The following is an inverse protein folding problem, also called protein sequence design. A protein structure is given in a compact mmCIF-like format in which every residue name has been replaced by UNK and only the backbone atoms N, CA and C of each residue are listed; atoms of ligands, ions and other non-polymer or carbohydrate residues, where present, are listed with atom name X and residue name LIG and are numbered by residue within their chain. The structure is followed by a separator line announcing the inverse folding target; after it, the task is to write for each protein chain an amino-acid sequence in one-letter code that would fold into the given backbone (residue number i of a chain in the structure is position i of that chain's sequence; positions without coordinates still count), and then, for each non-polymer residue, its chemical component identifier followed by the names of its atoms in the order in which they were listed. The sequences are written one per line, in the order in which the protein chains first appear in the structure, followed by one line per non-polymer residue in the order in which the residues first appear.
data_IF_931026508284
#
_entry.id   IF_931026508284
#
_cell.length_a   1.000
_cell.length_b   1.000
_cell.length_c   1.000
_cell.angle_alpha   90.00
_cell.angle_beta   90.00
_cell.angle_gamma   90.00
#
_symmetry.space_group_name_H-M   'P 1'
#
loop_
_entity.id
_entity.type
_entity.pdbx_description
1 polymer ?
#
# COMPACT_ATOMS: atom_id res chain seq x y z
N UNK A 1 -9.97 24.23 17.05
CA UNK A 1 -9.07 23.26 16.72
C UNK A 1 -8.79 23.05 15.30
N UNK A 2 -7.57 23.78 14.91
CA UNK A 2 -7.40 23.61 13.88
C UNK A 2 -7.84 21.82 12.97
N UNK A 3 -8.01 21.66 12.18
CA UNK A 3 -8.38 20.33 11.18
C UNK A 3 -6.89 20.40 10.67
N UNK A 4 -5.94 19.12 11.50
CA UNK A 4 -4.86 19.13 10.97
C UNK A 4 -5.28 18.10 9.70
N UNK A 5 -6.30 17.34 9.78
CA UNK A 5 -5.99 16.55 8.37
C UNK A 5 -6.46 17.42 7.09
N UNK A 6 -5.83 18.41 6.68
CA UNK A 6 -5.08 19.03 5.81
C UNK A 6 -4.24 17.96 4.34
N UNK A 7 -4.09 18.61 3.63
CA UNK A 7 -3.41 17.37 2.46
C UNK A 7 -2.26 16.95 3.02
N UNK A 8 -1.58 17.50 4.38
CA UNK A 8 -0.27 16.52 5.04
C UNK A 8 -0.10 15.49 5.74
N UNK A 9 -1.95 15.31 5.59
CA UNK A 9 -1.78 13.84 7.18
C UNK A 9 -2.85 13.04 6.70
N UNK A 10 -2.90 11.71 6.53
CA UNK A 10 -3.85 10.36 5.70
C UNK A 10 -5.03 10.72 6.68
N UNK A 11 -6.54 10.58 5.60
CA UNK A 11 -7.85 10.63 5.85
C UNK A 11 -7.83 9.28 7.19
N UNK A 12 -9.13 9.14 7.89
CA UNK A 12 -9.33 7.42 8.92
C UNK A 12 -9.43 7.05 7.40
N UNK A 13 -10.48 6.59 6.23
CA UNK A 13 -10.36 6.05 5.47
C UNK A 13 -8.73 5.18 4.96
N UNK A 14 -8.10 6.31 4.35
CA UNK A 14 -6.70 5.82 3.96
C UNK A 14 -5.59 5.37 4.91
N UNK A 15 -6.27 5.73 6.52
CA UNK A 15 -5.57 4.73 7.79
C UNK A 15 -5.94 3.27 7.37
N UNK A 16 -7.75 2.99 7.83
CA UNK A 16 -8.11 1.67 7.55
C UNK A 16 -7.83 0.92 6.33
N UNK A 17 -7.45 1.50 5.52
CA UNK A 17 -7.35 0.94 4.45
C UNK A 17 -5.70 0.05 4.22
N UNK A 18 -5.01 0.90 4.70
CA UNK A 18 -3.80 0.98 4.90
C UNK A 18 -3.25 -0.27 6.22
N UNK A 19 -4.01 -0.20 7.19
CA UNK A 19 -4.43 -1.30 8.26
C UNK A 19 -4.58 -2.36 7.70
N UNK A 20 -5.33 -2.29 6.91
CA UNK A 20 -6.11 -4.09 6.23
C UNK A 20 -5.31 -4.37 5.05
N UNK A 21 -4.56 -3.54 4.17
CA UNK A 21 -3.69 -4.04 2.99
C UNK A 21 -3.04 -4.43 4.05
N UNK A 22 -1.95 -3.97 4.83
CA UNK A 22 -0.95 -4.01 5.57
C UNK A 22 -1.32 -5.54 6.49
N UNK A 23 -2.61 -6.49 6.54
CA UNK A 23 -2.50 -7.50 7.82
C UNK A 23 -2.87 -8.55 6.74
N UNK A 24 -3.86 -8.14 5.18
CA UNK A 24 -3.88 -9.01 4.07
C UNK A 24 -2.46 -9.62 3.85
N UNK A 25 -1.42 -8.31 3.28
CA UNK A 25 0.24 -8.76 3.25
C UNK A 25 0.77 -9.50 3.79
N UNK A 26 0.31 -9.63 5.06
CA UNK A 26 1.30 -10.32 6.08
C UNK A 26 0.45 -11.73 6.41
N UNK A 27 -0.19 -12.33 6.00
CA UNK A 27 -1.64 -13.15 5.64
C UNK A 27 -0.62 -13.51 4.49
N UNK A 28 -0.21 -13.13 3.54
CA UNK A 28 -0.12 -13.68 2.06
C UNK A 28 1.54 -14.46 2.71
N UNK A 29 2.59 -13.12 2.99
CA UNK A 29 3.77 -13.86 3.37
C UNK A 29 3.93 -14.60 4.54
N UNK A 30 2.70 -15.45 5.34
CA UNK A 30 2.98 -16.47 6.25
C UNK A 30 3.19 -17.18 5.57
N UNK A 31 2.44 -17.75 3.97
CA UNK A 31 1.98 -18.21 3.54
C UNK A 31 3.16 -18.41 1.74
N UNK A 32 3.89 -17.08 2.27
CA UNK A 32 4.72 -16.75 0.84
C UNK A 32 6.14 -15.85 1.41
N UNK A 33 6.45 -16.70 1.81
CA UNK A 33 8.03 -16.16 2.62
C UNK A 33 8.86 -15.46 1.85
N UNK A 34 9.06 -16.23 0.55
CA UNK A 34 10.12 -15.90 -0.18
C UNK A 34 9.90 -14.76 -1.52
N UNK A 35 8.42 -14.74 -1.55
CA UNK A 35 7.74 -13.89 -2.50
C UNK A 35 8.37 -12.51 -2.42
N UNK A 36 8.83 -11.80 -3.59
CA UNK A 36 9.65 -10.25 -3.49
C UNK A 36 8.27 -9.82 -4.92
N UNK A 37 8.58 -8.43 -4.92
CA UNK A 37 8.35 -7.97 -5.95
C UNK A 37 9.25 -7.83 -7.48
N UNK A 38 8.97 -8.01 -8.40
CA UNK A 38 9.08 -8.49 -9.46
C UNK A 38 10.71 -7.64 -9.71
N UNK A 39 11.35 -6.49 -9.24
CA UNK A 39 12.14 -6.02 -9.48
C UNK A 39 13.36 -6.16 -8.29
N UNK A 40 13.02 -7.08 -7.76
CA UNK A 40 13.79 -8.00 -6.80
C UNK A 40 13.76 -9.26 -6.67
N UNK A 41 13.25 -10.01 -7.92
CA UNK A 41 13.54 -11.32 -8.71
C UNK A 41 14.76 -11.65 -8.45
N UNK A 42 15.68 -10.83 -8.62
CA UNK A 42 17.25 -11.02 -8.47
C UNK A 42 17.88 -11.17 -7.31
N UNK A 43 17.11 -10.96 -6.21
CA UNK A 43 17.67 -11.41 -5.12
C UNK A 43 17.96 -13.10 -4.56
N UNK A 44 18.24 -13.09 -3.53
CA UNK A 44 18.43 -14.36 -2.67
C UNK A 44 17.28 -14.97 -2.46
N UNK A 45 16.47 -15.98 -2.55
CA UNK A 45 15.07 -16.20 -1.60
C UNK A 45 15.24 -16.17 -0.19
N UNK A 46 16.41 -16.81 0.17
CA UNK A 46 17.13 -16.75 1.86
C UNK A 46 16.80 -15.50 1.88
N UNK A 47 17.28 -14.34 1.81
CA UNK A 47 17.81 -13.07 2.05
C UNK A 47 16.16 -12.54 1.99
N UNK A 48 15.30 -12.50 1.04
CA UNK A 48 13.38 -12.16 1.17
C UNK A 48 13.26 -12.90 2.19
N UNK A 49 13.12 -14.06 2.16
CA UNK A 49 12.30 -14.70 3.47
C UNK A 49 13.02 -14.14 4.39
N UNK A 50 14.32 -14.09 5.01
CA UNK A 50 14.53 -13.27 6.59
C UNK A 50 13.86 -11.79 5.76
N UNK A 51 13.81 -11.12 5.15
CA UNK A 51 13.64 -9.70 5.42
C UNK A 51 12.02 -9.26 5.82
N UNK A 52 11.66 -10.69 4.79
CA UNK A 52 9.79 -10.61 4.86
C UNK A 52 9.75 -11.32 6.51
N UNK A 53 9.89 -12.20 6.87
CA UNK A 53 10.24 -12.78 8.20
C UNK A 53 10.22 -11.43 9.31
N UNK A 54 11.06 -10.73 9.80
CA UNK A 54 11.59 -9.50 10.05
C UNK A 54 10.87 -8.63 10.46
N UNK A 55 11.33 -7.81 9.24
CA UNK A 55 10.53 -6.29 9.01
C UNK A 55 8.80 -6.10 9.40
N UNK A 56 8.02 -7.02 9.10
CA UNK A 56 6.98 -6.71 9.52
C UNK A 56 6.61 -6.59 11.03
N UNK A 57 7.66 -7.07 11.76
CA UNK A 57 7.47 -6.71 13.61
C UNK A 57 8.48 -5.61 13.99
N UNK A 58 8.78 -5.02 12.72
CA UNK A 58 9.71 -3.50 13.11
C UNK A 58 8.81 -2.29 13.19
N UNK A 59 8.68 -1.25 14.34
CA UNK A 59 8.19 -0.31 14.27
C UNK A 59 8.50 0.64 12.53
N UNK A 60 8.21 1.30 11.92
CA UNK A 60 8.39 2.56 10.81
C UNK A 60 9.13 1.57 9.40
N UNK A 61 8.80 0.11 9.33
CA UNK A 61 9.28 -0.51 8.34
C UNK A 61 8.05 -1.42 7.41
N UNK A 62 8.58 -1.80 6.86
CA UNK A 62 7.15 -2.44 5.78
C UNK A 62 8.19 -2.75 4.50
N UNK A 63 6.81 -4.67 4.44
CA UNK A 63 7.50 -5.48 3.80
C UNK A 63 8.27 -5.14 1.98
N UNK A 64 8.71 -5.95 1.32
CA UNK A 64 9.01 -5.89 0.27
C UNK A 64 8.00 -5.08 -0.48
N UNK A 65 8.50 -4.23 -1.42
CA UNK A 65 6.90 -3.50 -2.00
C UNK A 65 5.90 -2.83 -1.71
N UNK A 66 5.81 -2.60 0.02
CA UNK A 66 4.91 -1.68 0.80
C UNK A 66 4.86 -0.41 0.48
N UNK A 67 6.10 0.01 0.65
CA UNK A 67 6.09 1.66 -0.01
C UNK A 67 5.61 2.78 -1.20
N UNK A 68 5.76 1.15 -2.08
CA UNK A 68 5.72 1.59 -3.40
C UNK A 68 4.03 1.14 -3.82
N UNK A 69 3.46 0.30 -2.88
CA UNK A 69 1.99 -0.40 -3.53
C UNK A 69 1.97 -0.89 -4.45
N UNK A 70 3.48 -2.14 -4.08
CA UNK A 70 3.20 -3.05 -5.05
C UNK A 70 3.29 -4.71 -4.20
N UNK A 71 2.66 -4.71 -3.09
CA UNK A 71 2.46 -5.82 -2.55
C UNK A 71 1.10 -6.73 -3.47
N UNK A 72 0.86 -7.75 -3.22
CA UNK A 72 0.06 -8.88 -3.62
C UNK A 72 -1.10 -8.32 -2.92
N UNK A 73 -1.56 -7.58 -2.03
CA UNK A 73 -2.72 -7.27 -0.88
C UNK A 73 -3.22 -5.58 -2.24
N UNK A 74 -1.81 -4.86 -2.69
CA UNK A 74 -2.13 -3.75 -3.11
C UNK A 74 -2.71 -3.90 -4.84
N UNK A 75 -2.19 -5.03 -5.01
CA UNK A 75 -3.03 -6.17 -6.65
C UNK A 75 -3.99 -6.33 -6.40
N UNK A 76 -4.77 -7.06 -5.33
CA UNK A 76 -5.67 -7.83 -4.92
C UNK A 76 -6.75 -6.04 -4.79
N UNK A 77 -6.14 -5.47 -4.09
CA UNK A 77 -7.13 -3.98 -4.09
C UNK A 77 -7.16 -3.22 -5.34
N UNK A 78 -6.35 -3.56 -6.13
CA UNK A 78 -6.62 -3.10 -7.68
C UNK A 78 -7.46 -3.79 -8.63
N UNK A 79 -7.44 -4.62 -7.96
CA UNK A 79 -8.30 -5.79 -8.93
C UNK A 79 -9.60 -5.67 -8.41
N UNK A 80 -9.82 -5.46 -7.00
CA UNK A 80 -11.29 -5.12 -6.56
C UNK A 80 -11.94 -4.06 -7.05
N UNK A 81 -10.82 -3.18 -7.13
CA UNK A 81 -11.25 -1.58 -7.40
C UNK A 81 -11.84 -1.49 -8.90
N UNK A 82 -11.20 -2.33 -9.95
CA UNK A 82 -11.54 -2.45 -11.09
C UNK A 82 -12.79 -3.37 -11.74
N UNK A 83 -13.47 -4.13 -10.37
CA UNK A 83 -14.50 -4.56 -10.26
C UNK A 83 -16.07 -3.46 -9.94
N UNK A 84 -15.46 -2.64 -9.34
CA UNK A 84 -16.55 -1.69 -8.82
C UNK A 84 -16.96 -0.87 -10.13
N UNK A 85 -18.19 -0.42 -10.09
CA UNK A 85 -19.24 0.58 -10.92
C UNK A 85 -18.17 1.58 -11.61
N UNK A 86 -18.20 1.75 -12.64
CA UNK A 86 -16.96 2.89 -13.60
C UNK A 86 -17.36 4.17 -12.17
N UNK A 87 -18.72 4.70 -11.75
CA UNK A 87 -18.44 5.82 -11.39
C UNK A 87 -17.72 6.24 -10.01
N UNK A 88 -17.59 4.44 -9.13
CA UNK A 88 -16.74 4.33 -7.58
C UNK A 88 -15.09 4.23 -7.88
N UNK A 89 -15.21 3.66 -9.40
CA UNK A 89 -13.69 3.25 -9.34
C UNK A 89 -12.95 4.01 -9.10
N UNK A 90 -13.05 5.61 -9.26
CA UNK A 90 -12.10 7.10 -9.29
C UNK A 90 -12.04 7.20 -8.04
N UNK A 91 -13.08 7.21 -7.32
CA UNK A 91 -12.47 7.79 -5.63
C UNK A 91 -11.77 7.08 -5.22
N UNK A 92 -12.17 4.92 -4.87
CA UNK A 92 -11.87 3.96 -4.88
C UNK A 92 -9.98 4.24 -5.34
N UNK A 93 -9.76 4.39 -6.71
CA UNK A 93 -8.45 4.13 -7.00
C UNK A 93 -7.91 5.56 -6.42
N UNK A 94 -8.19 6.75 -6.06
CA UNK A 94 -7.99 8.15 -5.52
C UNK A 94 -7.65 7.79 -4.07
N UNK A 95 -8.17 7.16 -3.29
CA UNK A 95 -8.28 6.33 -2.21
C UNK A 95 -7.09 5.96 -1.69
N UNK A 96 -6.97 4.52 -3.13
CA UNK A 96 -6.01 3.79 -2.96
C UNK A 96 -4.67 4.14 -3.01
N UNK A 97 -4.20 5.30 -3.79
CA UNK A 97 -3.44 6.16 -4.10
C UNK A 97 -2.73 6.80 -3.10
N UNK A 98 -3.71 7.29 -2.46
CA UNK A 98 -3.17 8.31 -1.42
C UNK A 98 -3.02 7.69 -0.10
N UNK A 99 -3.42 6.39 0.30
CA UNK A 99 -3.00 5.09 1.01
C UNK A 99 -1.54 4.76 1.24
N UNK A 100 -1.10 4.55 -0.22
CA UNK A 100 -0.02 3.96 -0.87
C UNK A 100 0.79 5.36 -0.22
N UNK A 101 0.75 6.61 -0.79
CA UNK A 101 1.29 7.93 -0.62
C UNK A 101 1.60 8.03 0.91
N UNK A 102 0.76 7.58 1.65
CA UNK A 102 0.97 8.61 3.30
C UNK A 102 1.40 7.17 4.03
N UNK A 103 2.17 6.13 3.34
CA UNK A 103 3.06 5.17 4.20
C UNK A 103 4.38 5.39 4.88
N UNK A 104 4.70 6.57 3.79
CA UNK A 104 5.80 7.02 4.38
C UNK A 104 6.18 8.83 3.86
N UNK A 105 7.04 9.78 4.64
CA UNK A 105 6.80 11.02 4.43
C UNK A 105 7.68 11.16 3.08
N UNK A 106 7.13 11.95 1.72
CA UNK A 106 6.89 11.49 0.62
C UNK A 106 7.34 12.93 0.13
N UNK A 107 8.00 13.57 -0.63
CA UNK A 107 8.28 14.65 -1.16
C UNK A 107 7.94 15.15 -2.50
N UNK A 108 6.89 14.28 -3.18
CA UNK A 108 6.13 13.87 -4.04
C UNK A 108 4.89 14.69 -4.07
N UNK A 109 3.96 15.03 -4.73
CA UNK A 109 2.83 15.54 -4.84
C UNK A 109 2.02 14.62 -3.98
N UNK A 110 1.08 14.85 -3.38
CA UNK A 110 -0.26 13.97 -3.01
C UNK A 110 -1.02 13.85 -4.26
N UNK A 111 -1.53 12.51 -4.19
CA UNK A 111 -2.35 11.99 -5.46
C UNK A 111 -3.87 12.92 -4.89
N UNK A 112 -4.36 13.49 -5.85
CA UNK A 112 -5.93 14.43 -6.10
C UNK A 112 -6.53 13.70 -7.38
N UNK A 113 -7.69 14.04 -7.18
CA UNK A 113 -8.77 13.86 -8.10
C UNK A 113 -8.33 14.39 -10.03
N UNK A 114 -8.07 13.50 -10.52
CA UNK A 114 -8.01 13.97 -12.04
C UNK A 114 -9.14 15.27 -12.43
N UNK A 115 -9.57 16.57 -12.93
CA UNK A 115 -10.39 16.78 -13.61
C UNK A 115 -11.37 16.03 -14.61
N UNK A 116 -12.11 15.90 -14.78
CA UNK A 116 -13.38 15.01 -15.70
C UNK A 116 -13.06 16.06 -17.02
N UNK A 117 -12.60 15.17 -17.98
CA UNK A 117 -12.33 16.13 -19.38
C UNK A 117 -13.58 15.60 -20.00
#
# INVERSE_FOLDING_TARGET
MADLTGPFLPSAEERELNERLREQNAEFLSENPDWAPPELARWPKAVVGLHNRLVPRLPMTGPLGWLDGTTRADELERERIAELPEEEQVEARLLHARAVHFRCIRTTPVPVREPAG
#
